data_IF_807931877972
#
_entry.id   IF_807931877972
#
_cell.length_a   1.000
_cell.length_b   1.000
_cell.length_c   1.000
_cell.angle_alpha   90.00
_cell.angle_beta   90.00
_cell.angle_gamma   90.00
#
_symmetry.space_group_name_H-M   'P 1'
#
loop_
_entity.id
_entity.type
_entity.pdbx_description
1 polymer ?
#
# COMPACT_ATOMS: atom_id res chain seq x y z
N UNK A 1 -1.17 34.59 70.17
CA UNK A 1 -0.25 34.17 69.57
C UNK A 1 -0.21 33.22 68.12
N UNK A 2 -0.32 34.45 67.36
CA UNK A 2 -0.19 34.15 65.82
C UNK A 2 1.14 33.38 65.12
N UNK A 3 1.18 32.08 64.97
CA UNK A 3 2.82 31.99 64.17
C UNK A 3 2.72 32.30 62.61
N UNK A 4 3.67 33.09 62.77
CA UNK A 4 3.58 33.52 60.94
C UNK A 4 4.56 32.44 60.26
N UNK A 5 3.89 31.73 59.28
CA UNK A 5 4.48 30.40 58.57
C UNK A 5 4.44 31.48 57.24
N UNK A 6 5.89 31.93 57.13
CA UNK A 6 5.98 32.80 55.79
C UNK A 6 6.67 32.14 55.03
N UNK A 7 7.52 30.56 55.56
CA UNK A 7 8.10 30.03 54.25
C UNK A 7 7.33 29.18 53.77
N UNK A 8 6.37 29.11 54.37
CA UNK A 8 5.22 27.69 54.06
C UNK A 8 5.20 28.26 52.34
N UNK A 9 4.63 29.22 52.25
CA UNK A 9 4.24 29.68 50.17
C UNK A 9 5.15 30.04 49.23
N UNK A 10 6.40 29.89 49.58
CA UNK A 10 7.20 30.14 48.22
C UNK A 10 7.50 28.47 47.77
N UNK A 11 8.24 27.44 48.95
CA UNK A 11 8.62 26.32 49.06
C UNK A 11 7.43 25.44 48.23
N UNK A 12 6.05 25.98 48.75
CA UNK A 12 4.73 24.85 48.20
C UNK A 12 4.21 25.51 46.90
N UNK A 13 4.94 26.83 46.24
CA UNK A 13 4.14 27.49 44.77
C UNK A 13 5.28 26.53 44.26
N UNK A 14 6.86 26.55 44.21
CA UNK A 14 7.68 25.91 43.73
C UNK A 14 7.38 24.06 43.05
N UNK A 15 6.71 23.86 44.48
CA UNK A 15 6.06 22.28 44.23
C UNK A 15 4.70 22.13 43.64
N UNK A 16 4.01 23.14 43.90
CA UNK A 16 2.74 23.37 42.82
C UNK A 16 3.21 23.44 41.32
N UNK A 17 4.29 24.33 40.98
CA UNK A 17 4.68 24.29 39.93
C UNK A 17 5.38 23.13 39.02
N UNK A 18 6.09 22.66 39.98
CA UNK A 18 6.67 21.34 39.23
C UNK A 18 5.47 20.22 39.36
N UNK A 19 4.61 19.89 40.53
CA UNK A 19 3.47 19.37 39.60
C UNK A 19 2.66 19.25 38.75
N UNK A 20 2.76 20.55 38.44
CA UNK A 20 1.84 21.41 37.60
C UNK A 20 2.57 21.25 35.95
N UNK A 21 3.77 20.92 36.07
CA UNK A 21 4.57 21.08 34.90
C UNK A 21 4.82 19.36 34.58
N UNK A 22 4.93 18.52 35.64
CA UNK A 22 4.41 16.95 35.19
C UNK A 22 3.56 16.36 34.54
N UNK A 23 2.27 17.51 34.76
CA UNK A 23 0.78 17.19 34.75
C UNK A 23 0.95 17.29 32.98
N UNK A 24 0.93 18.52 33.27
CA UNK A 24 0.89 19.19 31.43
C UNK A 24 2.24 18.69 30.51
N UNK A 25 3.17 18.29 31.14
CA UNK A 25 4.18 17.52 29.68
C UNK A 25 3.52 15.71 29.85
N UNK A 26 2.89 15.41 30.94
CA UNK A 26 1.91 13.99 30.70
C UNK A 26 0.74 14.12 29.68
N UNK A 27 0.19 15.16 29.87
CA UNK A 27 -1.20 15.60 29.22
C UNK A 27 -1.03 15.40 27.37
N UNK A 28 0.37 16.42 27.48
CA UNK A 28 0.77 16.76 26.46
C UNK A 28 1.55 15.23 25.41
N UNK A 29 2.01 14.76 26.53
CA UNK A 29 2.57 13.51 25.77
C UNK A 29 1.56 12.53 25.16
N UNK A 30 0.60 12.07 25.92
CA UNK A 30 -1.12 11.20 25.35
C UNK A 30 -1.60 12.28 24.21
N UNK A 31 -1.73 13.08 24.21
CA UNK A 31 -2.17 13.85 22.84
C UNK A 31 -1.30 13.65 21.42
N UNK A 32 -0.06 14.08 21.48
CA UNK A 32 0.99 13.73 20.64
C UNK A 32 0.66 12.60 20.06
N UNK A 33 0.88 11.28 21.09
CA UNK A 33 0.55 9.62 21.49
C UNK A 33 -0.94 9.34 20.36
N UNK A 34 -2.05 10.38 20.75
CA UNK A 34 -3.02 9.98 20.23
C UNK A 34 -3.34 10.28 18.86
N UNK A 35 -2.65 12.00 18.16
CA UNK A 35 -2.38 12.68 17.28
C UNK A 35 -1.66 11.48 16.08
N UNK A 36 -0.09 10.71 16.47
CA UNK A 36 0.49 9.88 15.67
C UNK A 36 -0.23 8.53 15.57
N UNK A 37 -0.98 7.88 16.55
CA UNK A 37 -1.84 6.75 16.33
C UNK A 37 -2.95 6.68 15.48
N UNK A 38 -3.80 8.15 15.47
CA UNK A 38 -4.79 8.69 14.35
C UNK A 38 -3.76 8.46 12.63
N UNK A 39 -2.79 9.29 12.76
CA UNK A 39 -2.36 9.12 11.43
C UNK A 39 -1.82 8.11 10.90
N UNK A 40 -1.30 7.18 12.27
CA UNK A 40 -1.10 5.40 11.33
C UNK A 40 -2.39 5.15 10.65
N UNK A 41 -3.72 4.74 11.88
CA UNK A 41 -4.84 4.22 11.66
C UNK A 41 -5.39 4.84 10.11
N UNK A 42 -5.10 6.30 9.57
CA UNK A 42 -5.74 6.89 8.61
C UNK A 42 -4.34 6.10 7.47
N UNK A 43 -3.53 6.01 7.55
CA UNK A 43 -2.59 5.35 6.46
C UNK A 43 -2.61 4.09 6.56
N UNK A 44 -2.95 3.40 7.28
CA UNK A 44 -3.06 2.04 7.44
C UNK A 44 -4.86 1.72 6.07
N UNK A 45 -5.15 2.50 6.68
CA UNK A 45 -7.28 2.44 5.84
C UNK A 45 -6.65 2.61 4.49
N UNK A 46 -6.14 3.57 3.91
CA UNK A 46 -5.43 3.95 2.45
C UNK A 46 -4.38 3.15 2.31
N UNK A 47 -3.91 2.25 2.39
CA UNK A 47 -3.16 1.57 1.85
C UNK A 47 -3.86 0.43 1.91
N UNK A 48 -5.02 0.39 3.01
CA UNK A 48 -5.67 -1.24 2.52
C UNK A 48 -6.74 -1.18 1.59
N UNK A 49 -7.03 0.51 1.27
CA UNK A 49 -8.16 0.54 0.08
C UNK A 49 -7.77 0.59 -1.18
N UNK A 50 -6.57 1.28 -1.37
CA UNK A 50 -5.53 0.73 -2.23
C UNK A 50 -5.20 -0.66 -2.83
N UNK A 51 -4.92 -0.97 -1.47
CA UNK A 51 -4.56 -2.79 -2.35
C UNK A 51 -5.36 -3.69 -2.41
N UNK A 52 -6.56 -3.17 -1.69
CA UNK A 52 -7.87 -3.79 -2.35
C UNK A 52 -8.50 -3.30 -3.92
N UNK A 53 -8.32 -2.27 -4.05
CA UNK A 53 -8.65 -1.74 -5.49
C UNK A 53 -7.65 -2.57 -6.23
N UNK A 54 -6.22 -2.70 -6.21
CA UNK A 54 -5.59 -3.30 -7.22
C UNK A 54 -5.89 -4.75 -7.20
N UNK A 55 -6.32 -5.79 -6.40
CA UNK A 55 -6.91 -7.08 -6.47
C UNK A 55 -7.89 -6.64 -6.95
N UNK A 56 -9.04 -6.17 -6.89
CA UNK A 56 -10.31 -5.75 -7.66
C UNK A 56 -10.26 -5.59 -8.78
N UNK A 57 -8.91 -4.93 -9.36
CA UNK A 57 -9.13 -4.81 -10.68
C UNK A 57 -8.15 -6.07 -11.53
N UNK A 58 -7.41 -6.81 -10.75
CA UNK A 58 -6.98 -8.33 -11.62
C UNK A 58 -7.95 -9.15 -11.52
N UNK A 59 -9.11 -9.13 -10.54
CA UNK A 59 -10.25 -10.26 -10.56
C UNK A 59 -10.92 -9.32 -12.04
N UNK A 60 -10.93 -8.49 -12.34
CA UNK A 60 -12.13 -7.37 -13.06
C UNK A 60 -10.90 -7.82 -14.56
N UNK A 61 -10.07 -7.80 -14.67
CA UNK A 61 -9.71 -8.50 -15.74
C UNK A 61 -9.40 -9.81 -16.17
N UNK A 62 -9.32 -10.75 -15.12
CA UNK A 62 -10.33 -12.14 -14.99
C UNK A 62 -11.04 -12.38 -15.59
N UNK A 63 -12.55 -12.14 -15.15
CA UNK A 63 -13.61 -11.99 -15.21
C UNK A 63 -13.88 -11.36 -16.68
N UNK A 64 -13.52 -10.21 -17.16
CA UNK A 64 -13.42 -9.98 -18.92
C UNK A 64 -12.87 -10.89 -19.66
N UNK A 65 -11.67 -11.36 -19.54
CA UNK A 65 -11.43 -12.78 -20.30
C UNK A 65 -12.12 -13.55 -19.93
N UNK A 66 -12.48 -14.15 -19.10
CA UNK A 66 -13.51 -15.58 -19.18
C UNK A 66 -14.93 -14.84 -20.09
N UNK A 67 -15.44 -13.51 -19.79
CA UNK A 67 -16.85 -13.30 -20.80
C UNK A 67 -16.34 -12.43 -22.18
N UNK A 68 -15.47 -12.68 -22.59
CA UNK A 68 -14.73 -12.72 -23.54
C UNK A 68 -14.38 -13.89 -24.26
N UNK A 69 -14.30 -15.08 -23.26
CA UNK A 69 -13.37 -16.62 -23.96
C UNK A 69 -12.08 -16.23 -24.11
N UNK A 70 -11.49 -15.52 -23.49
CA UNK A 70 -10.01 -15.27 -23.58
C UNK A 70 -9.29 -16.07 -22.74
N UNK A 71 -7.91 -16.71 -22.81
CA UNK A 71 -7.57 -17.29 -21.48
C UNK A 71 -7.56 -16.04 -20.11
N UNK A 72 -7.82 -16.40 -18.85
CA UNK A 72 -7.55 -15.97 -17.93
C UNK A 72 -6.90 -14.68 -17.61
N UNK A 73 -5.57 -15.14 -18.03
CA UNK A 73 -3.79 -14.49 -17.89
C UNK A 73 -3.84 -13.19 -19.18
N UNK A 74 -5.01 -13.47 -19.88
CA UNK A 74 -4.45 -12.24 -20.79
C UNK A 74 -4.52 -11.25 -20.77
N UNK A 75 -3.95 -10.00 -21.39
CA UNK A 75 -4.02 -8.63 -20.80
C UNK A 75 -3.44 -7.89 -22.40
N UNK A 76 -4.24 -8.83 -23.36
CA UNK A 76 -3.97 -7.89 -25.07
C UNK A 76 -4.81 -6.52 -25.03
N UNK A 77 -5.82 -6.88 -24.12
CA UNK A 77 -7.15 -5.85 -24.24
C UNK A 77 -7.13 -4.34 -22.81
N UNK A 78 -5.82 -4.60 -22.15
CA UNK A 78 -5.71 -4.10 -20.76
C UNK A 78 -3.62 -3.33 -20.95
N UNK A 79 -3.07 -3.64 -21.97
CA UNK A 79 -1.49 -3.82 -21.78
C UNK A 79 -0.83 -3.72 -22.89
N UNK A 80 -1.31 -3.83 -24.41
CA UNK A 80 -0.42 -4.78 -24.98
C UNK A 80 -0.47 -6.36 -24.75
N UNK A 81 -0.07 -7.10 -26.13
CA UNK A 81 -0.43 -8.88 -26.31
C UNK A 81 0.83 -9.61 -25.29
N UNK A 82 0.44 -9.56 -23.95
CA UNK A 82 1.20 -10.33 -23.37
C UNK A 82 0.16 -11.18 -22.06
N UNK A 83 0.98 -11.87 -21.19
CA UNK A 83 0.12 -12.85 -19.92
C UNK A 83 0.09 -12.28 -18.81
N UNK A 84 -0.33 -12.19 -17.66
CA UNK A 84 -0.44 -12.27 -16.31
C UNK A 84 1.05 -13.29 -15.47
N UNK A 85 1.78 -12.79 -15.24
CA UNK A 85 2.76 -13.75 -14.70
C UNK A 85 4.11 -13.93 -16.15
N UNK A 86 4.07 -13.14 -17.23
CA UNK A 86 5.41 -13.21 -18.05
C UNK A 86 6.37 -12.27 -17.21
N UNK A 87 5.98 -11.59 -16.87
CA UNK A 87 6.88 -10.70 -15.69
C UNK A 87 6.43 -11.06 -14.14
N UNK A 88 6.96 -10.10 -12.86
CA UNK A 88 6.66 -10.67 -11.64
C UNK A 88 6.15 -9.23 -11.05
N UNK A 89 6.68 -8.24 -11.69
CA UNK A 89 5.73 -7.04 -11.20
C UNK A 89 5.68 -6.15 -11.88
N UNK A 90 4.42 -5.36 -11.27
CA UNK A 90 3.09 -4.83 -12.23
C UNK A 90 3.02 -3.45 -11.29
N UNK A 91 1.81 -2.65 -11.77
CA UNK A 91 1.99 -1.57 -12.04
C UNK A 91 0.15 -1.26 -12.33
N UNK A 92 -0.79 -1.80 -11.70
CA UNK A 92 -1.99 -1.56 -11.90
C UNK A 92 -3.12 -0.04 -11.36
N UNK A 93 -3.88 0.00 -12.41
CA UNK A 93 -4.40 1.08 -12.05
C UNK A 93 -5.74 1.23 -12.57
N UNK A 94 -7.00 2.25 -12.23
CA UNK A 94 -8.49 2.44 -12.70
C UNK A 94 -7.29 3.64 -14.18
N UNK A 95 -7.73 3.06 -15.32
CA UNK A 95 -8.42 3.89 -16.00
C UNK A 95 -9.04 4.81 -16.09
N UNK A 96 -9.52 6.17 -15.68
CA UNK A 96 -10.92 6.85 -16.10
C UNK A 96 -11.12 7.17 -17.82
N UNK A 97 -10.24 6.60 -18.75
CA UNK A 97 -10.36 6.81 -20.21
C UNK A 97 -11.72 5.48 -20.66
N UNK A 98 -12.97 6.18 -21.22
CA UNK A 98 -13.64 5.25 -21.65
C UNK A 98 -13.57 3.33 -22.37
N UNK A 99 -12.68 3.72 -23.04
CA UNK A 99 -11.95 2.79 -24.26
C UNK A 99 -11.15 1.87 -23.52
N UNK A 100 -10.55 2.19 -22.29
CA UNK A 100 -9.73 1.16 -21.50
C UNK A 100 -9.83 1.57 -20.25
N UNK A 101 -10.44 0.49 -19.72
CA UNK A 101 -11.02 0.96 -18.12
C UNK A 101 -9.89 0.90 -17.28
N UNK A 102 -8.94 0.00 -17.61
CA UNK A 102 -7.79 -0.22 -16.46
C UNK A 102 -6.96 -0.10 -17.29
N UNK A 103 -5.68 0.41 -16.62
CA UNK A 103 -3.90 0.43 -16.62
C UNK A 103 -3.54 -0.36 -15.88
N UNK A 104 -2.45 -1.37 -17.08
CA UNK A 104 -1.41 -2.04 -16.17
C UNK A 104 -0.25 -2.04 -17.29
N UNK A 105 0.65 -1.44 -16.07
CA UNK A 105 2.31 -1.56 -16.96
C UNK A 105 2.84 -2.43 -15.91
N UNK A 106 3.90 -3.53 -17.09
CA UNK A 106 4.81 -4.39 -16.51
C UNK A 106 6.23 -3.03 -15.38
N UNK A 107 6.85 -3.71 -14.73
CA UNK A 107 7.76 -3.26 -14.31
C UNK A 107 8.97 -3.82 -15.26
N UNK A 108 10.46 -3.01 -14.76
CA UNK A 108 11.38 -3.62 -15.42
C UNK A 108 11.85 -4.82 -15.01
N UNK A 109 12.47 -5.93 -15.68
CA UNK A 109 13.02 -7.09 -15.40
C UNK A 109 14.21 -7.37 -14.56
N UNK A 110 14.72 -6.16 -14.17
CA UNK A 110 16.17 -5.63 -13.38
C UNK A 110 15.35 -5.35 -12.33
N UNK A 111 14.21 -4.48 -11.82
CA UNK A 111 13.57 -4.63 -10.72
C UNK A 111 13.47 -6.00 -9.59
N UNK A 112 13.89 -5.32 -8.84
CA UNK A 112 13.62 -6.10 -7.20
C UNK A 112 13.09 -5.79 -6.31
N UNK A 113 11.85 -6.44 -5.67
CA UNK A 113 11.11 -5.68 -4.22
C UNK A 113 12.90 -5.65 -3.25
N UNK A 114 13.54 -4.58 -2.92
CA UNK A 114 14.25 -4.31 -2.55
C UNK A 114 13.80 -2.75 -1.21
N UNK A 115 13.79 -2.60 -0.79
CA UNK A 115 13.68 -1.11 0.08
C UNK A 115 14.56 0.06 -0.99
N UNK A 116 15.68 -0.36 -1.05
CA UNK A 116 16.44 0.60 -2.19
C UNK A 116 15.51 0.61 -3.98
N UNK A 117 15.53 -0.21 -4.50
CA UNK A 117 14.72 -0.14 -5.79
C UNK A 117 13.42 0.48 -5.91
N UNK A 118 12.69 -0.16 -4.33
CA UNK A 118 11.06 1.27 -4.16
C UNK A 118 11.93 2.48 -3.83
N UNK A 119 12.18 2.80 -3.41
CA UNK A 119 12.28 4.37 -3.18
C UNK A 119 12.78 5.04 -4.33
N UNK A 120 14.37 4.39 -5.11
CA UNK A 120 14.51 5.06 -6.45
C UNK A 120 13.54 5.07 -7.46
N UNK A 121 12.62 4.28 -7.30
CA UNK A 121 11.82 3.76 -8.86
C UNK A 121 10.32 5.09 -8.53
N UNK A 122 10.48 6.34 -9.39
CA UNK A 122 9.53 7.48 -9.45
C UNK A 122 8.51 6.94 -10.12
N UNK A 123 7.97 6.14 -10.44
CA UNK A 123 7.36 5.19 -11.27
C UNK A 123 6.22 4.59 -10.53
N UNK A 124 7.00 4.24 -9.04
CA UNK A 124 5.99 3.45 -8.24
C UNK A 124 5.35 4.12 -7.18
N UNK A 125 5.47 5.48 -7.11
CA UNK A 125 5.60 6.60 -6.26
C UNK A 125 4.01 7.16 -6.35
N UNK A 126 2.99 7.01 -5.33
CA UNK A 126 1.59 7.83 -5.87
C UNK A 126 1.74 9.02 -5.92
N UNK A 127 0.90 9.74 -6.34
CA UNK A 127 0.57 10.82 -6.12
C UNK A 127 -1.21 10.68 -6.42
N UNK A 128 -1.26 12.15 -5.38
CA UNK A 128 -2.98 12.82 -6.08
C UNK A 128 -3.07 13.65 -6.80
N UNK A 129 -4.00 13.40 -7.96
CA UNK A 129 -4.60 14.11 -9.10
C UNK A 129 -5.20 15.05 -8.50
N UNK A 130 -5.73 16.27 -9.85
CA UNK A 130 -6.55 16.96 -9.20
C UNK A 130 -7.91 16.48 -8.94
N UNK A 131 -8.19 15.56 -9.15
CA UNK A 131 -9.78 14.87 -8.83
C UNK A 131 -9.48 14.27 -7.24
N UNK A 132 -8.32 14.56 -6.25
CA UNK A 132 -8.20 13.65 -5.60
C UNK A 132 -8.18 12.48 -5.45
N UNK A 133 -7.59 11.72 -6.36
CA UNK A 133 -7.30 10.36 -6.50
C UNK A 133 -6.01 9.96 -6.74
N UNK A 134 -5.62 8.40 -6.04
CA UNK A 134 -4.48 7.75 -6.01
C UNK A 134 -3.83 7.79 -7.41
N UNK A 135 -2.99 8.16 -8.25
CA UNK A 135 -2.50 7.85 -9.36
C UNK A 135 -1.06 7.79 -9.60
N UNK A 136 -0.75 6.59 -10.17
CA UNK A 136 0.72 6.59 -10.85
C UNK A 136 1.01 7.53 -12.27
N UNK A 137 1.92 8.92 -11.87
CA UNK A 137 1.95 9.69 -12.59
C UNK A 137 2.85 9.43 -14.23
N UNK A 138 2.09 9.63 -15.33
CA UNK A 138 2.93 9.32 -16.43
C UNK A 138 3.57 10.38 -16.24
N UNK A 139 3.49 11.81 -16.02
CA UNK A 139 3.90 12.72 -16.32
C UNK A 139 4.19 13.50 -15.24
N UNK A 140 5.02 14.42 -14.21
CA UNK A 140 5.18 15.04 -13.17
C UNK A 140 3.82 16.34 -12.97
N UNK A 141 3.47 16.79 -14.32
CA UNK A 141 2.30 17.26 -14.33
C UNK A 141 0.90 17.30 -13.75
N UNK A 142 0.87 15.31 -14.05
CA UNK A 142 -0.28 14.34 -13.62
C UNK A 142 -1.04 14.71 -11.92
N UNK A 143 0.36 15.18 -11.08
CA UNK A 143 0.43 15.15 -9.92
C UNK A 143 -0.04 16.69 -9.20
N UNK A 144 -1.24 16.83 -8.84
CA UNK A 144 -1.39 17.62 -7.84
C UNK A 144 -0.47 18.09 -6.87
N UNK A 145 -0.39 16.80 -6.06
CA UNK A 145 0.62 16.63 -4.38
C UNK A 145 0.55 15.23 -4.60
N UNK A 146 2.16 15.16 -4.31
CA UNK A 146 3.08 13.90 -4.23
C UNK A 146 2.81 13.17 -2.89
N UNK A 147 2.46 11.94 -2.49
CA UNK A 147 2.58 11.27 -1.45
C UNK A 147 3.57 10.44 -0.82
N UNK A 148 3.31 10.09 0.21
CA UNK A 148 4.58 8.91 0.63
C UNK A 148 4.29 7.52 0.17
N UNK A 149 3.25 7.20 -0.20
CA UNK A 149 2.56 6.12 -0.60
C UNK A 149 3.65 5.19 -2.03
N UNK A 150 3.77 4.23 -2.43
CA UNK A 150 4.62 3.34 -3.01
C UNK A 150 3.49 2.37 -3.24
N UNK A 151 3.12 1.54 -4.55
CA UNK A 151 2.12 0.32 -4.60
C UNK A 151 2.45 -0.35 -6.32
N UNK A 152 2.38 -1.65 -5.83
CA UNK A 152 2.76 -2.25 -7.02
C UNK A 152 2.43 -3.81 -6.64
N UNK A 153 2.08 -4.66 -7.76
CA UNK A 153 1.67 -6.13 -7.76
C UNK A 153 2.89 -6.91 -7.66
N UNK A 154 3.04 -7.86 -7.53
CA UNK A 154 3.74 -9.42 -7.60
C UNK A 154 2.96 -10.22 -7.46
N UNK A 155 3.44 -10.83 -8.96
CA UNK A 155 3.00 -12.10 -9.31
C UNK A 155 3.88 -13.01 -9.32
N UNK A 156 3.57 -13.93 -8.83
CA UNK A 156 4.30 -15.34 -8.29
C UNK A 156 3.24 -16.63 -9.04
N UNK A 157 4.14 -17.56 -9.53
CA UNK A 157 3.47 -18.43 -10.10
C UNK A 157 2.99 -19.56 -9.03
N UNK A 158 2.12 -20.40 -8.85
CA UNK A 158 1.52 -21.51 -7.61
C UNK A 158 2.20 -22.47 -7.80
N UNK A 159 2.73 -22.47 -6.95
CA UNK A 159 3.54 -24.15 -6.73
C UNK A 159 3.17 -25.13 -5.37
N UNK A 160 2.70 -26.20 -5.87
CA UNK A 160 2.23 -27.39 -4.98
C UNK A 160 3.08 -28.51 -4.80
N UNK A 161 3.06 -29.18 -4.32
CA UNK A 161 3.98 -30.30 -3.96
C UNK A 161 3.05 -31.89 -4.17
N UNK A 162 3.66 -32.41 -4.67
CA UNK A 162 3.25 -34.23 -5.03
C UNK A 162 3.20 -34.95 -3.62
N UNK A 163 2.51 -35.20 -3.32
CA UNK A 163 1.92 -35.87 -1.90
C UNK A 163 2.47 -37.43 -1.65
N UNK A 164 3.10 -37.54 -2.80
CA UNK A 164 3.73 -39.00 -2.66
C UNK A 164 5.38 -38.56 -3.03
N UNK A 165 5.63 -37.60 -4.39
CA UNK A 165 6.92 -37.63 -4.35
C UNK A 165 7.95 -36.72 -3.90
N UNK A 166 7.53 -35.21 -3.23
CA UNK A 166 7.46 -34.90 -2.65
C UNK A 166 8.34 -33.45 -3.32
N UNK A 167 7.90 -33.53 -5.12
CA UNK A 167 8.60 -32.82 -5.91
C UNK A 167 7.45 -31.61 -5.98
N UNK A 168 8.23 -30.65 -6.36
CA UNK A 168 7.62 -29.13 -6.68
C UNK A 168 6.76 -29.34 -8.41
N UNK A 169 5.55 -28.77 -8.28
CA UNK A 169 4.63 -28.80 -9.35
C UNK A 169 4.30 -27.84 -9.93
N UNK A 170 4.40 -27.18 -11.22
CA UNK A 170 3.95 -25.38 -11.40
C UNK A 170 2.46 -25.89 -11.86
N UNK A 171 1.60 -24.87 -10.96
CA UNK A 171 0.08 -25.12 -11.77
C UNK A 171 0.50 -23.63 -12.42
N UNK A 172 -0.03 -24.59 -13.73
CA UNK A 172 -0.03 -23.42 -14.35
C UNK A 172 -1.79 -22.80 -15.23
N UNK A 173 -2.28 -22.95 -14.66
CA UNK A 173 -3.58 -22.32 -14.64
C UNK A 173 -4.03 -21.39 -13.15
N UNK A 174 -3.19 -21.44 -12.41
CA UNK A 174 -3.16 -20.33 -11.12
C UNK A 174 -1.93 -19.25 -10.49
N UNK A 175 -1.98 -18.14 -10.68
CA UNK A 175 -1.35 -17.20 -10.15
C UNK A 175 -1.73 -16.76 -8.78
N UNK A 176 -0.39 -16.93 -8.09
CA UNK A 176 -0.36 -15.82 -6.60
C UNK A 176 -0.45 -14.49 -6.87
N UNK A 177 -1.48 -13.48 -6.23
CA UNK A 177 -0.60 -12.12 -6.41
C UNK A 177 -0.94 -11.27 -5.00
N UNK A 178 0.12 -10.91 -5.14
CA UNK A 178 0.38 -9.82 -3.74
C UNK A 178 0.30 -8.32 -4.18
N UNK A 179 -0.79 -7.52 -3.82
CA UNK A 179 -0.83 -6.29 -3.80
C UNK A 179 -0.08 -5.49 -2.60
N UNK A 180 0.94 -4.71 -3.12
CA UNK A 180 1.92 -4.50 -1.97
C UNK A 180 1.53 -2.85 -2.14
N UNK A 181 1.70 -1.92 -1.06
CA UNK A 181 1.34 -0.75 -0.27
C UNK A 181 2.33 -0.20 0.67
N UNK A 182 3.23 0.61 0.46
CA UNK A 182 4.27 1.10 1.14
C UNK A 182 4.08 2.41 1.37
N UNK A 183 4.15 2.56 2.55
CA UNK A 183 3.96 4.42 3.19
C UNK A 183 5.31 4.56 3.73
N UNK A 184 5.82 5.62 3.43
CA UNK A 184 7.53 6.09 4.20
C UNK A 184 7.12 7.93 4.61
N UNK A 185 6.13 7.86 5.47
CA UNK A 185 5.95 9.13 5.84
C UNK A 185 6.71 8.91 7.40
N UNK A 186 7.08 8.08 7.96
CA UNK A 186 7.49 8.00 8.85
C UNK A 186 8.46 6.82 8.94
N UNK A 187 8.55 5.60 8.99
CA UNK A 187 9.47 4.66 8.81
C UNK A 187 8.26 3.96 7.53
N UNK A 188 9.28 2.97 6.70
CA UNK A 188 8.95 2.07 5.72
C UNK A 188 7.79 1.39 6.37
N UNK A 189 6.51 1.05 6.35
CA UNK A 189 5.69 0.26 6.27
C UNK A 189 5.33 -0.26 5.46
N UNK A 190 5.01 -1.39 5.35
CA UNK A 190 4.73 -1.81 3.91
C UNK A 190 3.12 -2.45 4.30
N UNK A 191 2.16 -2.76 3.61
CA UNK A 191 1.23 -3.37 4.11
C UNK A 191 0.79 -4.36 2.55
N UNK A 192 0.49 -5.56 2.93
CA UNK A 192 0.37 -6.63 1.72
C UNK A 192 -1.11 -7.41 2.25
N UNK A 193 -1.97 -7.50 0.43
CA UNK A 193 -2.81 -8.17 0.53
C UNK A 193 -2.74 -8.97 -0.74
N UNK A 194 -2.83 -10.53 -0.44
CA UNK A 194 -2.51 -11.72 -1.10
C UNK A 194 -4.46 -12.09 -1.92
N UNK A 195 -3.96 -12.67 -2.94
CA UNK A 195 -5.22 -13.27 -3.95
C UNK A 195 -4.47 -14.44 -4.71
N UNK A 196 -5.19 -15.27 -4.87
CA UNK A 196 -5.34 -16.45 -5.60
C UNK A 196 -5.98 -16.43 -6.69
N UNK A 197 -5.52 -16.14 -8.08
CA UNK A 197 -6.25 -16.33 -9.65
C UNK A 197 -6.33 -17.57 -9.88
N UNK A 198 -7.00 -17.84 -10.81
CA UNK A 198 -7.13 -19.26 -10.91
C UNK A 198 -7.89 -19.01 -12.16
N UNK A 199 -7.97 -19.69 -13.54
CA UNK A 199 -8.49 -20.36 -14.52
C UNK A 199 -9.91 -21.01 -14.29
N UNK A 200 -11.09 -20.86 -14.19
CA UNK A 200 -12.62 -21.17 -14.75
C UNK A 200 -12.90 -22.27 -15.25
N UNK A 201 -12.40 -22.25 -16.14
CA UNK A 201 -12.98 -23.10 -17.51
C UNK A 201 -12.31 -24.25 -16.91
N UNK A 202 -11.29 -24.76 -15.89
CA UNK A 202 -10.47 -26.38 -16.11
C UNK A 202 -11.50 -27.06 -14.89
#
# INVERSE_FOLDING_TARGET
MIQNKKWYTVVELMVGILIFTIWFLSAYLLVYSAINSSTKSKNEIIASNIAREQIELVKNIRDTNWLRNNNFDNLSDFSGSWYLGDYKYYIIENDYNIDSPIKIKNLNSSFNWTKNDVLNSSELRLCIDDMWRYIHPNNPSDCHKRTTFYSFLKVDKLITKNTITNMPIIVTWAYRIESIVINTEKWYNEFNINTIITDWKK
#
